data_IF_117540529354
#
_entry.id   IF_117540529354
#
_cell.length_a   1.000
_cell.length_b   1.000
_cell.length_c   1.000
_cell.angle_alpha   90.00
_cell.angle_beta   90.00
_cell.angle_gamma   90.00
#
_symmetry.space_group_name_H-M   'P 1'
#
loop_
_entity.id
_entity.type
_entity.pdbx_description
1 polymer ?
#
# COMPACT_ATOMS: atom_id res chain seq x y z
N UNK A 1 23.96 9.34 2.65
CA UNK A 1 23.17 9.34 1.49
C UNK A 1 21.70 10.18 1.93
N UNK A 2 20.98 10.41 1.19
CA UNK A 2 19.78 10.97 1.17
C UNK A 2 18.90 10.25 1.98
N UNK A 3 18.34 8.92 1.26
CA UNK A 3 17.38 8.00 1.89
C UNK A 3 17.84 7.68 3.91
N UNK A 4 19.79 7.68 4.27
CA UNK A 4 19.93 7.70 5.52
C UNK A 4 19.30 8.61 6.42
N UNK A 5 19.56 9.61 6.07
CA UNK A 5 18.90 10.87 6.45
C UNK A 5 17.05 11.04 6.69
N UNK A 6 16.38 10.36 5.97
CA UNK A 6 15.22 10.73 5.85
C UNK A 6 14.85 9.36 6.94
N UNK A 7 15.40 7.89 6.26
CA UNK A 7 15.27 7.05 7.80
C UNK A 7 15.62 7.55 9.20
N UNK A 8 16.27 8.53 9.02
CA UNK A 8 16.75 8.84 10.48
C UNK A 8 15.58 9.86 11.21
N UNK A 9 14.83 10.41 10.34
CA UNK A 9 13.77 11.62 10.38
C UNK A 9 12.74 10.34 10.92
N UNK A 10 12.41 9.48 10.45
CA UNK A 10 11.67 8.54 10.60
C UNK A 10 11.64 8.12 12.31
N UNK A 11 12.98 7.71 12.75
CA UNK A 11 12.98 7.60 13.65
C UNK A 11 12.70 8.36 14.98
N UNK A 12 13.51 9.31 14.55
CA UNK A 12 13.57 10.83 15.36
C UNK A 12 11.90 10.53 15.68
N UNK A 13 10.96 11.05 15.26
CA UNK A 13 9.58 10.89 15.20
C UNK A 13 8.95 10.10 16.04
N UNK A 14 9.07 9.38 15.91
CA UNK A 14 8.69 8.18 16.92
C UNK A 14 8.92 8.05 18.17
N UNK A 15 10.57 9.13 18.66
CA UNK A 15 10.98 9.47 19.80
C UNK A 15 10.65 10.39 20.74
N UNK A 16 8.93 11.14 19.91
CA UNK A 16 8.54 12.54 20.56
C UNK A 16 7.88 11.92 21.80
N UNK A 17 7.94 11.12 22.63
CA UNK A 17 6.85 11.10 23.68
C UNK A 17 8.44 10.74 24.71
N UNK A 18 9.86 10.56 24.08
CA UNK A 18 10.75 10.69 25.16
C UNK A 18 11.66 11.87 25.44
N UNK A 19 12.01 12.26 23.83
CA UNK A 19 12.30 13.61 23.63
C UNK A 19 11.84 14.93 24.13
N UNK A 20 10.13 14.71 24.21
CA UNK A 20 9.58 16.29 23.83
C UNK A 20 9.30 16.29 22.71
N UNK A 21 8.19 17.17 22.27
CA UNK A 21 7.45 17.32 20.77
C UNK A 21 8.80 18.17 20.36
N UNK A 22 8.99 19.65 20.71
CA UNK A 22 9.89 20.66 20.27
C UNK A 22 11.51 19.98 20.22
N UNK A 23 11.97 19.18 20.53
CA UNK A 23 13.35 18.73 20.70
C UNK A 23 13.43 17.83 19.20
N UNK A 24 12.12 17.11 18.71
CA UNK A 24 11.87 16.06 18.49
C UNK A 24 11.86 16.47 16.98
N UNK A 25 10.62 17.82 17.34
CA UNK A 25 10.37 18.43 15.87
C UNK A 25 11.91 19.32 14.90
N UNK A 26 12.83 19.87 15.63
CA UNK A 26 13.44 20.24 15.70
C UNK A 26 14.51 19.47 15.05
N UNK A 27 14.93 18.60 15.32
CA UNK A 27 16.29 17.49 14.92
C UNK A 27 15.40 16.36 13.70
N UNK A 28 14.47 16.01 13.39
CA UNK A 28 13.38 15.72 12.03
C UNK A 28 13.67 16.81 11.09
N UNK A 29 13.25 18.02 11.35
CA UNK A 29 13.80 18.94 10.03
C UNK A 29 15.23 19.39 9.49
N UNK A 30 16.11 19.04 10.94
CA UNK A 30 17.85 18.79 10.96
C UNK A 30 17.96 17.90 9.88
N UNK A 31 17.46 16.86 9.89
CA UNK A 31 17.87 15.40 9.76
C UNK A 31 16.88 15.48 8.12
N UNK A 32 15.54 15.70 7.68
CA UNK A 32 15.23 15.79 6.46
C UNK A 32 16.02 17.02 5.34
N UNK A 33 16.47 18.38 6.27
CA UNK A 33 17.31 18.76 5.22
C UNK A 33 18.48 18.64 4.49
N UNK A 34 18.73 16.98 4.91
CA UNK A 34 19.66 16.29 4.19
C UNK A 34 18.69 14.87 3.45
N UNK A 35 17.67 14.97 3.54
CA UNK A 35 17.02 13.77 2.82
C UNK A 35 16.67 14.04 1.78
N UNK A 36 15.25 13.19 1.51
CA UNK A 36 14.86 13.41 0.19
C UNK A 36 14.44 14.72 -0.56
N UNK A 37 14.77 14.88 -2.14
CA UNK A 37 14.24 16.57 -2.58
C UNK A 37 13.46 16.06 -3.67
N UNK A 38 13.14 15.07 -3.74
CA UNK A 38 11.91 14.54 -5.24
C UNK A 38 11.75 13.39 -4.91
N UNK A 39 10.79 12.72 -5.75
CA UNK A 39 10.28 11.32 -6.04
C UNK A 39 11.48 10.94 -6.64
N UNK A 40 11.87 10.90 -7.13
CA UNK A 40 13.24 10.68 -7.75
C UNK A 40 14.11 9.41 -6.86
N UNK A 41 14.09 10.25 -5.22
CA UNK A 41 14.93 9.53 -4.39
C UNK A 41 14.37 8.80 -3.55
N UNK A 42 12.92 8.74 -3.82
CA UNK A 42 12.38 7.30 -3.35
C UNK A 42 13.96 6.29 -2.96
N UNK A 43 13.48 5.77 -2.13
CA UNK A 43 14.23 4.21 -1.27
C UNK A 43 13.48 2.90 -1.77
N UNK A 44 13.92 2.80 -2.99
CA UNK A 44 13.28 1.25 -3.05
C UNK A 44 13.59 0.16 -3.57
N UNK A 45 13.68 -1.17 -3.86
CA UNK A 45 13.80 -2.13 -4.27
C UNK A 45 13.26 -2.21 -5.23
N UNK A 46 14.09 -2.75 -6.64
CA UNK A 46 13.92 -2.61 -7.57
C UNK A 46 13.81 -4.31 -7.78
N UNK A 47 12.89 -4.65 -9.03
CA UNK A 47 12.92 -6.26 -9.23
C UNK A 47 12.83 -5.99 -10.95
N UNK A 48 13.02 -7.18 -11.86
CA UNK A 48 13.31 -7.42 -13.37
C UNK A 48 12.72 -9.13 -13.45
N UNK A 49 12.89 -9.54 -14.63
CA UNK A 49 12.74 -10.43 -15.46
C UNK A 49 13.42 -11.82 -14.53
N UNK A 50 14.35 -11.32 -13.86
CA UNK A 50 15.12 -12.33 -13.43
C UNK A 50 15.25 -12.41 -11.73
N UNK A 51 15.44 -11.29 -10.94
CA UNK A 51 14.52 -10.99 -10.09
C UNK A 51 13.33 -10.74 -9.84
N UNK A 52 12.20 -11.13 -9.77
CA UNK A 52 11.25 -11.16 -9.71
C UNK A 52 10.11 -10.39 -8.35
N UNK A 53 9.39 -9.53 -8.12
CA UNK A 53 8.53 -8.55 -7.28
C UNK A 53 8.17 -10.68 -6.96
N UNK A 54 8.19 -10.35 -4.94
CA UNK A 54 8.01 -11.06 -4.32
C UNK A 54 6.04 -11.89 -4.52
N UNK A 55 5.40 -10.13 -4.60
CA UNK A 55 4.09 -10.60 -4.46
C UNK A 55 3.55 -11.14 -6.15
N UNK A 56 4.50 -11.46 -7.49
CA UNK A 56 4.55 -11.35 -8.33
C UNK A 56 4.68 -13.21 -8.12
N UNK A 57 5.37 -13.49 -7.77
CA UNK A 57 5.28 -14.89 -7.34
C UNK A 57 4.45 -15.38 -6.62
N UNK A 58 4.50 -15.04 -5.46
CA UNK A 58 3.05 -15.37 -4.66
C UNK A 58 2.08 -15.45 -5.69
N UNK A 59 1.28 -14.65 -6.40
CA UNK A 59 0.64 -14.95 -7.62
C UNK A 59 0.74 -15.70 -8.64
N UNK A 60 1.84 -15.81 -8.74
CA UNK A 60 1.74 -17.30 -9.33
C UNK A 60 1.96 -18.35 -8.88
N UNK A 61 2.15 -18.15 -7.73
CA UNK A 61 2.09 -19.70 -6.94
C UNK A 61 0.60 -20.11 -6.72
N UNK A 62 -0.34 -18.93 -6.99
CA UNK A 62 -2.01 -19.42 -6.88
C UNK A 62 -2.21 -20.56 -8.30
N UNK A 63 -1.50 -20.41 -9.17
CA UNK A 63 -1.55 -21.42 -10.48
C UNK A 63 -0.73 -22.67 -10.71
N UNK A 64 0.06 -22.90 -9.28
CA UNK A 64 0.44 -24.31 -8.35
C UNK A 64 0.13 -24.77 -7.44
N UNK A 65 -1.41 -24.09 -6.87
CA UNK A 65 -2.45 -24.47 -5.85
C UNK A 65 -1.49 -24.62 -4.24
N UNK A 66 0.08 -23.51 -4.43
CA UNK A 66 1.41 -23.56 -2.82
C UNK A 66 0.49 -22.44 -2.83
N UNK A 67 0.29 -21.17 -3.16
CA UNK A 67 0.19 -19.83 -1.93
C UNK A 67 -0.77 -19.11 -2.57
N UNK A 68 -2.17 -19.01 -1.41
CA UNK A 68 -3.17 -18.33 -1.55
C UNK A 68 -3.25 -16.67 -0.89
N UNK A 69 -2.79 -15.76 -2.13
CA UNK A 69 -3.38 -14.78 -0.92
C UNK A 69 -4.89 -14.12 -1.75
N UNK A 70 -5.84 -13.77 -0.57
CA UNK A 70 -6.98 -13.18 -1.14
C UNK A 70 -7.03 -12.04 -0.54
N UNK A 71 -7.59 -11.18 -1.08
CA UNK A 71 -8.10 -9.87 -0.68
C UNK A 71 -9.22 -9.77 -0.09
N UNK A 72 -9.19 -9.00 1.27
CA UNK A 72 -9.86 -9.22 2.49
C UNK A 72 -11.51 -8.25 1.81
N UNK A 73 -12.36 -8.88 2.26
CA UNK A 73 -14.06 -8.36 2.25
C UNK A 73 -14.00 -7.32 2.91
N UNK A 74 -13.15 -6.68 4.14
CA UNK A 74 -13.10 -5.64 4.51
C UNK A 74 -12.65 -4.56 3.55
N UNK A 75 -11.56 -4.68 2.67
CA UNK A 75 -10.67 -4.33 1.50
C UNK A 75 -12.20 -3.58 0.46
N UNK A 76 -12.68 -5.10 -0.07
CA UNK A 76 -13.73 -5.03 -1.06
C UNK A 76 -14.73 -3.56 -0.56
N UNK A 77 -15.43 -4.39 0.25
CA UNK A 77 -16.43 -3.33 1.04
C UNK A 77 -15.73 -1.65 1.21
N UNK A 78 -14.75 -1.69 1.58
CA UNK A 78 -14.50 -0.04 1.30
C UNK A 78 -14.33 0.30 -0.01
N UNK A 79 -13.82 -0.09 -0.57
CA UNK A 79 -13.71 0.10 -2.15
C UNK A 79 -14.58 -0.09 -3.11
N UNK A 80 -16.19 -0.72 -2.57
CA UNK A 80 -16.95 -0.65 -3.58
C UNK A 80 -18.25 0.04 -2.79
N UNK A 81 -17.81 1.15 -2.02
CA UNK A 81 -19.22 1.81 -1.34
C UNK A 81 -20.20 0.53 -0.53
N UNK A 82 -19.75 -0.69 -0.15
CA UNK A 82 -20.70 -1.25 1.01
C UNK A 82 -20.72 -0.45 1.97
N UNK A 83 -22.16 -1.31 2.70
CA UNK A 83 -22.84 -0.92 3.80
C UNK A 83 -21.89 -0.98 5.36
N UNK A 84 -20.60 -0.87 4.95
CA UNK A 84 -19.46 -1.01 6.30
C UNK A 84 -18.88 0.51 6.60
N UNK A 85 -19.14 0.51 7.77
CA UNK A 85 -18.25 2.01 8.66
C UNK A 85 -17.27 1.79 8.12
N UNK A 86 -17.06 3.56 7.27
CA UNK A 86 -17.49 4.92 7.57
C UNK A 86 -18.48 4.84 6.51
N UNK A 87 -18.76 4.17 5.40
CA UNK A 87 -19.30 4.31 4.20
C UNK A 87 -20.82 3.80 4.30
N UNK A 88 -21.90 3.94 4.79
CA UNK A 88 -23.15 3.32 5.53
C UNK A 88 -24.01 4.08 4.31
N UNK A 89 -23.86 4.64 2.90
CA UNK A 89 -24.41 5.33 2.28
C UNK A 89 -24.44 4.23 1.19
N UNK A 90 -25.92 4.47 0.57
CA UNK A 90 -26.40 3.50 -0.84
C UNK A 90 -25.44 4.84 -2.00
N UNK A 91 -25.17 5.93 -1.56
CA UNK A 91 -24.68 6.55 -2.91
C UNK A 91 -23.11 6.75 -3.23
N UNK A 92 -22.60 5.66 -2.59
CA UNK A 92 -21.35 5.66 -2.65
C UNK A 92 -21.09 4.36 -3.91
N UNK A 93 -20.39 4.98 -4.53
CA UNK A 93 -20.27 4.53 -6.02
C UNK A 93 -18.64 3.48 -6.05
N UNK A 94 -18.37 2.94 -6.57
CA UNK A 94 -16.88 1.76 -6.31
C UNK A 94 -16.46 2.66 -6.98
N UNK A 95 -14.75 2.29 -5.87
CA UNK A 95 -13.82 3.52 -6.24
C UNK A 95 -13.09 3.35 -7.78
N UNK A 96 -13.18 4.45 -8.64
CA UNK A 96 -12.79 4.25 -10.06
C UNK A 96 -10.84 3.14 -9.99
N UNK A 97 -10.13 3.05 -8.63
CA UNK A 97 -8.95 2.31 -8.73
C UNK A 97 -9.11 0.84 -8.35
N UNK A 98 -10.55 0.59 -8.14
CA UNK A 98 -10.29 -0.80 -7.52
C UNK A 98 -10.19 -2.09 -8.37
N UNK A 99 -10.51 -1.60 -10.21
CA UNK A 99 -9.92 -2.55 -11.26
C UNK A 99 -8.02 -2.52 -11.29
N UNK A 100 -7.51 -0.96 -10.63
CA UNK A 100 -6.30 -1.23 -10.81
C UNK A 100 -5.34 -1.89 -9.64
N UNK A 101 -6.20 -2.22 -8.41
CA UNK A 101 -5.48 -3.04 -7.74
C UNK A 101 -5.82 -4.38 -7.48
N UNK A 102 -7.35 -4.67 -7.83
CA UNK A 102 -7.23 -6.21 -7.53
C UNK A 102 -7.77 -6.73 -9.02
N UNK A 103 -7.86 -7.96 -9.12
CA UNK A 103 -7.87 -8.86 -10.67
C UNK A 103 -8.94 -9.80 -10.34
N UNK A 104 -10.02 -10.19 -11.03
CA UNK A 104 -11.12 -10.54 -11.67
C UNK A 104 -10.94 -12.38 -11.82
N UNK A 105 -9.45 -12.32 -12.63
CA UNK A 105 -9.03 -12.84 -13.38
C UNK A 105 -8.93 -14.84 -12.84
N UNK A 106 -8.75 -15.44 -13.56
CA UNK A 106 -8.61 -17.16 -12.89
C UNK A 106 -7.41 -17.82 -13.17
N UNK A 107 -5.82 -17.99 -12.41
CA UNK A 107 -5.22 -18.50 -12.69
C UNK A 107 -5.06 -20.13 -12.68
N UNK A 108 -4.45 -20.65 -13.44
CA UNK A 108 -4.62 -21.71 -13.59
C UNK A 108 -2.96 -22.50 -14.19
N UNK A 109 -2.23 -23.58 -14.37
CA UNK A 109 -1.33 -23.99 -15.08
C UNK A 109 -1.24 -24.18 -16.56
N UNK A 110 -2.75 -23.87 -17.12
CA UNK A 110 -3.04 -23.88 -18.54
C UNK A 110 -2.93 -22.05 -19.21
N UNK A 111 -2.81 -21.23 -17.82
CA UNK A 111 -2.58 -19.83 -17.97
C UNK A 111 -3.68 -18.98 -17.48
N UNK A 112 -3.47 -17.50 -17.94
CA UNK A 112 -4.59 -16.62 -17.49
C UNK A 112 -6.32 -16.66 -18.11
N UNK A 113 -7.36 -16.96 -17.74
CA UNK A 113 -8.30 -17.03 -18.24
C UNK A 113 -9.06 -15.19 -17.62
N UNK A 114 -9.29 -14.13 -18.73
CA UNK A 114 -9.85 -12.89 -17.85
C UNK A 114 -10.97 -13.34 -16.95
N UNK A 115 -11.66 -12.06 -16.22
CA UNK A 115 -12.25 -12.67 -14.94
C UNK A 115 -13.45 -11.98 -16.05
N UNK A 116 -14.43 -12.02 -14.99
CA UNK A 116 -15.74 -11.11 -15.78
C UNK A 116 -15.92 -9.77 -15.31
N UNK A 117 -16.83 -9.10 -16.25
CA UNK A 117 -16.20 -7.17 -15.96
C UNK A 117 -16.36 -6.38 -14.86
N UNK A 118 -15.09 -5.70 -14.88
CA UNK A 118 -14.47 -5.25 -13.95
C UNK A 118 -15.32 -3.21 -13.43
N UNK A 119 -16.49 -3.50 -14.28
CA UNK A 119 -16.70 -2.74 -13.92
C UNK A 119 -18.71 -2.80 -12.93
N UNK A 120 -18.31 -4.31 -13.15
CA UNK A 120 -19.60 -4.32 -11.84
C UNK A 120 -19.23 -4.68 -10.34
N UNK A 121 -19.64 -3.78 -9.61
CA UNK A 121 -19.38 -4.08 -8.36
C UNK A 121 -19.40 -5.98 -7.76
N UNK A 122 -20.75 -6.39 -8.09
CA UNK A 122 -21.02 -7.89 -7.47
C UNK A 122 -19.90 -8.62 -7.88
N UNK A 123 -19.01 -8.59 -9.08
CA UNK A 123 -18.10 -9.37 -9.34
C UNK A 123 -16.64 -9.50 -8.28
N UNK A 124 -16.68 -8.72 -7.67
CA UNK A 124 -15.71 -8.48 -6.55
C UNK A 124 -16.34 -9.08 -5.14
N UNK A 125 -15.51 -9.82 -4.97
CA UNK A 125 -16.17 -10.53 -3.64
C UNK A 125 -14.48 -11.16 -2.98
N UNK A 126 -14.88 -10.50 -1.83
CA UNK A 126 -13.27 -10.70 -0.94
C UNK A 126 -13.54 -11.94 -0.34
N UNK A 127 -12.17 -12.25 0.85
CA UNK A 127 -12.34 -12.84 1.83
C UNK A 127 -12.96 -12.80 3.09
N UNK A 128 -13.68 -13.35 3.81
CA UNK A 128 -13.81 -13.14 5.39
C UNK A 128 -12.97 -13.44 5.75
N UNK A 129 -12.20 -12.91 7.07
CA UNK A 129 -11.47 -12.93 7.61
C UNK A 129 -11.50 -14.16 8.62
N UNK A 130 -10.48 -14.51 9.17
CA UNK A 130 -10.55 -16.40 9.48
C UNK A 130 -11.25 -17.51 9.05
N UNK A 131 -11.46 -17.41 7.51
CA UNK A 131 -12.43 -18.10 7.75
C UNK A 131 -11.41 -18.60 5.92
N UNK A 132 -11.38 -20.03 6.15
CA UNK A 132 -10.42 -20.53 4.63
C UNK A 132 -11.91 -20.76 3.74
N UNK A 133 -12.13 -19.68 2.83
CA UNK A 133 -12.55 -19.26 1.90
C UNK A 133 -12.05 -19.21 0.31
N UNK A 134 -12.50 -20.16 -0.88
CA UNK A 134 -11.93 -20.33 -2.04
C UNK A 134 -12.09 -18.75 -2.73
N UNK A 135 -12.25 -17.54 -1.95
CA UNK A 135 -12.87 -16.41 -2.79
C UNK A 135 -11.95 -16.11 -3.90
N UNK A 136 -12.31 -15.30 -4.89
CA UNK A 136 -12.13 -14.89 -5.72
C UNK A 136 -11.64 -13.82 -6.89
N UNK A 137 -11.42 -12.87 -5.83
CA UNK A 137 -10.98 -11.76 -5.87
C UNK A 137 -9.53 -11.36 -5.39
N UNK A 138 -8.37 -11.23 -6.56
CA UNK A 138 -7.20 -11.92 -5.88
C UNK A 138 -6.16 -10.05 -6.62
N UNK A 139 -5.25 -10.39 -5.72
CA UNK A 139 -3.76 -9.24 -6.55
C UNK A 139 -3.26 -9.82 -7.50
N UNK A 140 -3.62 -9.68 -8.87
CA UNK A 140 -3.32 -9.87 -10.34
C UNK A 140 -1.89 -9.87 -10.31
N UNK A 141 -1.38 -10.51 -11.36
CA UNK A 141 0.23 -10.42 -11.67
C UNK A 141 0.50 -9.15 -12.42
N UNK A 142 -0.40 -8.32 -13.06
CA UNK A 142 -0.90 -7.35 -13.94
C UNK A 142 -0.68 -6.00 -13.36
N UNK A 143 -0.88 -5.40 -12.29
CA UNK A 143 -1.62 -4.96 -10.93
C UNK A 143 -0.13 -4.20 -10.73
N UNK A 144 0.07 -2.70 -10.55
CA UNK A 144 0.90 -1.98 -9.84
C UNK A 144 1.64 -2.41 -8.75
N UNK A 145 1.36 -3.11 -7.69
CA UNK A 145 2.17 -3.60 -6.26
C UNK A 145 2.91 -5.16 -6.99
N UNK A 146 2.60 -5.62 -7.99
CA UNK A 146 2.70 -7.04 -8.06
C UNK A 146 3.19 -7.60 -9.40
N UNK A 147 3.56 -6.76 -10.20
CA UNK A 147 4.00 -6.89 -11.82
C UNK A 147 5.32 -7.63 -11.25
N UNK A 148 6.11 -7.99 -12.48
CA UNK A 148 6.92 -8.94 -12.60
C UNK A 148 8.30 -7.94 -11.85
N UNK A 149 7.99 -6.88 -12.34
CA UNK A 149 9.26 -5.76 -12.32
C UNK A 149 8.38 -4.52 -11.02
N UNK A 150 7.85 -4.72 -10.41
CA UNK A 150 7.12 -3.69 -10.00
C UNK A 150 8.31 -3.57 -8.40
N UNK A 151 8.29 -2.18 -8.02
CA UNK A 151 9.29 -1.98 -7.05
C UNK A 151 8.96 -2.06 -5.55
N UNK A 152 9.44 -2.71 -4.60
CA UNK A 152 8.75 -2.62 -3.02
C UNK A 152 9.20 -1.27 -2.65
N UNK A 153 8.72 -0.21 -2.54
CA UNK A 153 8.99 1.13 -1.83
C UNK A 153 8.68 1.00 -0.49
N UNK A 154 9.73 1.04 0.40
CA UNK A 154 10.21 1.55 1.81
C UNK A 154 10.62 3.08 2.21
N UNK A 155 10.81 3.98 1.81
CA UNK A 155 10.82 5.20 1.98
C UNK A 155 10.30 6.21 0.88
N UNK A 156 9.38 7.27 0.99
CA UNK A 156 8.84 7.88 -0.35
C UNK A 156 9.46 9.15 0.46
N UNK A 157 9.27 10.29 -0.94
CA UNK A 157 9.49 11.58 -0.60
C UNK A 157 8.18 12.41 -0.45
N UNK A 158 7.28 11.65 -0.38
CA UNK A 158 5.78 12.02 -0.14
C UNK A 158 5.72 11.60 1.38
N UNK A 159 6.18 10.65 2.11
CA UNK A 159 6.76 10.51 3.50
C UNK A 159 7.28 11.51 4.25
N UNK A 160 8.65 12.13 3.54
CA UNK A 160 9.64 12.88 3.97
C UNK A 160 8.67 14.22 4.31
N UNK A 161 7.59 14.79 2.94
CA UNK A 161 7.28 16.15 3.26
C UNK A 161 6.02 15.85 4.08
N UNK A 162 5.09 14.73 4.53
CA UNK A 162 4.47 14.44 5.70
C UNK A 162 5.09 14.34 7.06
N UNK A 163 6.25 14.16 7.27
CA UNK A 163 7.36 14.45 8.49
C UNK A 163 7.55 15.68 8.43
N UNK A 164 7.64 16.01 7.58
CA UNK A 164 7.71 17.92 7.75
C UNK A 164 6.99 18.66 7.90
N UNK A 165 5.80 18.79 7.24
CA UNK A 165 4.54 19.00 7.76
C UNK A 165 3.77 18.74 9.52
N UNK A 166 4.15 17.33 9.66
CA UNK A 166 4.07 17.28 10.77
C UNK A 166 5.09 17.64 12.43
N UNK A 167 6.49 18.07 11.89
CA UNK A 167 7.27 17.95 12.74
C UNK A 167 6.93 20.07 12.92
N UNK A 168 7.07 20.84 11.54
CA UNK A 168 6.52 21.99 11.47
C UNK A 168 5.35 22.39 12.43
N UNK A 169 4.10 21.94 12.43
CA UNK A 169 3.30 21.90 13.42
C UNK A 169 3.60 21.52 14.62
N UNK A 170 4.17 20.70 15.47
CA UNK A 170 4.72 20.53 16.46
C UNK A 170 5.73 21.84 17.23
N UNK A 171 6.72 22.49 16.08
CA UNK A 171 6.82 23.92 16.41
C UNK A 171 6.13 24.68 16.59
N UNK A 172 5.24 24.67 16.01
CA UNK A 172 4.02 26.16 15.84
C UNK A 172 3.60 25.68 17.36
N UNK A 173 3.43 25.15 18.58
CA UNK A 173 2.61 24.90 19.30
C UNK A 173 1.38 23.56 19.20
N UNK A 174 1.61 23.03 18.01
CA UNK A 174 0.33 21.93 17.94
C UNK A 174 0.71 21.03 18.99
N UNK A 175 -0.62 20.32 19.57
CA UNK A 175 -0.93 19.33 20.10
C UNK A 175 -0.71 18.01 18.93
N UNK A 176 0.01 16.80 19.01
CA UNK A 176 -0.64 15.78 18.15
C UNK A 176 -1.95 14.83 19.36
N UNK A 177 -2.54 14.77 18.15
CA UNK A 177 -3.78 13.71 19.22
C UNK A 177 -3.96 12.45 19.00
#
# INVERSE_FOLDING_TARGET
TKAAYTFKARFQLHLMKVNGATTTASAVLSSLSKGFTANSDDFQLKYNSINTNPWYQSQLGLSTGNLTFYISNHFISYMNGGAVFPFASSSVTMDPRMPLLVDLSTYSSAGITPGPDPTLVANYIGSTNGTATTSKTKIGTQFFYSKIDSPIVYLTYAEAKFMEAEAQFLLAGGTPT
#
